data_IF_751649385705
#
_entry.id   IF_751649385705
#
_cell.length_a   1.000
_cell.length_b   1.000
_cell.length_c   1.000
_cell.angle_alpha   90.00
_cell.angle_beta   90.00
_cell.angle_gamma   90.00
#
_symmetry.space_group_name_H-M   'P 1'
#
loop_
_entity.id
_entity.type
_entity.pdbx_description
1 polymer ?
#
# COMPACT_ATOMS: atom_id res chain seq x y z
N UNK A 1 -38.97 61.98 21.92
CA UNK A 1 -38.54 61.36 22.67
C UNK A 1 -37.45 61.07 22.75
N UNK A 2 -36.59 62.34 23.04
CA UNK A 2 -34.91 62.33 23.32
C UNK A 2 -34.58 61.31 24.37
N UNK A 3 -33.73 60.77 24.00
CA UNK A 3 -32.38 60.04 24.88
C UNK A 3 -30.88 60.51 24.41
N UNK A 4 -30.50 61.75 24.85
CA UNK A 4 -28.45 61.30 24.99
C UNK A 4 -27.91 60.52 25.75
N UNK A 5 -26.74 60.22 25.20
CA UNK A 5 -25.94 59.23 25.60
C UNK A 5 -24.80 59.87 25.69
N UNK A 6 -23.81 59.77 26.93
CA UNK A 6 -22.20 60.38 26.61
C UNK A 6 -21.53 59.41 25.88
N UNK A 7 -20.33 60.46 25.54
CA UNK A 7 -18.93 60.60 24.89
C UNK A 7 -18.32 58.90 25.61
N UNK A 8 -17.52 58.36 25.19
CA UNK A 8 -16.15 57.72 25.73
C UNK A 8 -15.22 57.53 25.39
N UNK A 9 -14.27 58.86 25.84
CA UNK A 9 -12.64 58.74 24.92
C UNK A 9 -12.26 57.83 25.21
N UNK A 10 -11.41 57.01 24.25
CA UNK A 10 -10.79 56.02 24.35
C UNK A 10 -9.26 56.38 24.27
N UNK A 11 -8.71 56.22 25.44
CA UNK A 11 -7.07 56.32 24.98
C UNK A 11 -5.87 55.63 24.26
N UNK A 12 -5.83 56.29 23.19
CA UNK A 12 -5.12 55.58 22.40
C UNK A 12 -3.58 54.62 23.36
N UNK A 13 -3.60 53.59 23.47
CA UNK A 13 -1.96 52.79 23.85
C UNK A 13 -0.85 53.24 23.44
N UNK A 14 0.04 54.07 23.91
CA UNK A 14 1.14 54.92 23.28
C UNK A 14 2.09 53.66 23.21
N UNK A 15 2.66 53.84 21.84
CA UNK A 15 3.88 53.09 21.17
C UNK A 15 4.98 53.15 22.34
N UNK A 16 6.11 52.14 22.49
CA UNK A 16 7.23 52.02 23.33
C UNK A 16 8.11 53.14 22.57
N UNK A 17 8.99 53.54 23.39
CA UNK A 17 9.88 54.66 22.61
C UNK A 17 10.96 53.61 21.92
N UNK A 18 11.77 53.77 21.37
CA UNK A 18 12.99 53.10 20.82
C UNK A 18 13.67 53.45 21.91
N UNK A 19 14.38 52.44 22.07
CA UNK A 19 15.33 52.56 22.97
C UNK A 19 17.02 53.39 22.67
N UNK A 20 17.41 54.59 23.71
CA UNK A 20 18.26 55.26 23.11
C UNK A 20 19.57 54.28 22.32
N UNK A 21 20.53 54.79 21.60
CA UNK A 21 21.58 54.26 20.93
C UNK A 21 22.74 53.94 21.74
N UNK A 22 22.52 54.83 23.22
CA UNK A 22 23.64 54.67 24.27
C UNK A 22 23.64 53.59 25.19
N UNK A 23 22.23 52.54 24.85
CA UNK A 23 22.36 51.63 25.86
C UNK A 23 22.68 50.37 25.54
N UNK A 24 23.04 50.46 24.09
CA UNK A 24 23.67 48.93 23.37
C UNK A 24 25.12 49.20 23.62
N UNK A 25 26.01 50.52 24.01
CA UNK A 25 27.43 50.61 23.99
C UNK A 25 27.46 49.86 25.65
N UNK A 26 26.30 50.16 26.41
CA UNK A 26 27.01 50.16 27.96
C UNK A 26 26.21 48.47 28.00
N UNK A 27 25.76 47.81 26.75
CA UNK A 27 25.69 46.23 26.93
C UNK A 27 26.73 45.32 26.80
N UNK A 28 27.34 45.96 25.63
CA UNK A 28 28.89 45.47 24.75
C UNK A 28 29.83 46.80 25.01
N UNK A 29 30.27 46.47 26.41
CA UNK A 29 31.43 47.30 26.75
C UNK A 29 32.47 46.87 26.04
N UNK A 30 33.63 48.17 26.11
CA UNK A 30 35.08 48.05 24.62
C UNK A 30 35.52 46.76 25.33
N UNK A 31 35.16 45.71 25.74
CA UNK A 31 35.89 44.19 25.58
C UNK A 31 36.74 44.15 24.16
N UNK A 32 38.18 45.20 24.71
CA UNK A 32 39.56 44.73 23.93
C UNK A 32 40.14 42.98 24.22
N UNK A 33 38.88 42.15 24.25
CA UNK A 33 39.32 40.91 23.36
C UNK A 33 40.44 40.86 22.15
N UNK A 34 41.78 40.63 22.72
CA UNK A 34 42.76 40.53 21.95
C UNK A 34 42.31 39.08 21.02
N UNK A 35 41.53 39.58 19.61
CA UNK A 35 41.31 38.46 18.11
C UNK A 35 42.56 37.29 18.56
N UNK A 36 42.34 36.22 18.60
CA UNK A 36 43.77 35.18 18.59
C UNK A 36 43.62 35.13 17.20
N UNK A 37 45.29 35.37 16.90
CA UNK A 37 45.53 35.50 14.96
C UNK A 37 45.89 33.98 15.27
N UNK A 38 44.71 33.37 14.30
CA UNK A 38 44.52 32.07 14.54
C UNK A 38 45.86 31.21 13.21
N UNK A 39 46.74 30.49 13.00
CA UNK A 39 47.92 30.02 12.42
C UNK A 39 47.02 29.22 11.15
N UNK A 40 47.74 29.63 9.85
CA UNK A 40 47.05 29.29 8.92
C UNK A 40 47.12 27.79 8.75
N UNK A 41 47.65 26.88 9.42
CA UNK A 41 47.28 25.52 9.28
C UNK A 41 45.66 25.47 9.93
N UNK A 42 45.71 26.26 10.93
CA UNK A 42 43.97 26.08 11.72
C UNK A 42 42.74 26.70 10.50
N UNK A 43 43.19 27.32 9.45
CA UNK A 43 42.20 27.97 8.34
C UNK A 43 42.09 26.64 7.84
N UNK A 44 43.18 25.93 7.36
CA UNK A 44 42.88 25.19 6.05
C UNK A 44 42.19 24.12 6.89
N UNK A 45 42.37 23.36 8.59
CA UNK A 45 41.37 22.30 8.69
C UNK A 45 40.35 22.86 8.69
N UNK A 46 39.44 24.09 9.12
CA UNK A 46 38.88 24.31 9.10
C UNK A 46 37.50 24.79 8.15
N UNK A 47 38.50 25.06 6.65
CA UNK A 47 38.13 25.02 5.59
C UNK A 47 37.73 23.80 4.73
N UNK A 48 38.42 22.52 5.17
CA UNK A 48 38.34 20.87 4.58
C UNK A 48 37.11 20.62 5.38
N UNK A 49 37.21 20.34 6.73
CA UNK A 49 36.01 20.16 7.80
C UNK A 49 34.86 20.99 7.13
N UNK A 50 34.21 21.91 6.71
CA UNK A 50 33.38 22.61 6.28
C UNK A 50 33.06 22.39 4.53
N UNK A 51 34.25 22.35 4.17
CA UNK A 51 34.27 21.63 2.59
C UNK A 51 33.51 20.01 2.61
N UNK A 52 33.46 19.43 3.45
CA UNK A 52 33.24 18.31 3.34
C UNK A 52 31.73 17.73 4.01
N UNK A 53 31.68 18.91 5.48
CA UNK A 53 30.12 18.93 5.40
C UNK A 53 28.94 19.74 4.98
N UNK A 54 29.37 20.46 3.64
CA UNK A 54 28.89 20.94 2.43
C UNK A 54 28.54 19.89 1.71
N UNK A 55 29.63 18.83 0.99
CA UNK A 55 29.63 17.79 0.24
C UNK A 55 28.65 16.52 0.49
N UNK A 56 28.70 16.59 2.05
CA UNK A 56 27.76 15.91 2.42
C UNK A 56 26.49 16.18 2.54
N UNK A 57 26.13 17.26 3.25
CA UNK A 57 24.86 18.00 3.10
C UNK A 57 23.86 17.92 1.26
N UNK A 58 24.89 18.28 0.72
CA UNK A 58 24.95 18.36 -0.81
C UNK A 58 24.22 16.62 -1.54
N UNK A 59 25.02 15.93 -0.94
CA UNK A 59 25.17 14.42 -0.97
C UNK A 59 23.47 14.17 -0.76
N UNK A 60 23.66 14.03 0.89
CA UNK A 60 22.06 14.12 1.34
C UNK A 60 20.64 14.65 0.57
N UNK A 61 21.02 16.12 0.50
CA UNK A 61 19.44 16.81 -0.60
C UNK A 61 19.32 16.29 -2.20
N UNK A 62 20.67 16.06 -2.76
CA UNK A 62 20.94 15.02 -3.91
C UNK A 62 19.70 13.56 -3.88
N UNK A 63 20.14 12.85 -2.90
CA UNK A 63 19.58 11.58 -2.60
C UNK A 63 18.13 11.91 -2.15
N UNK A 64 17.60 13.27 -1.18
CA UNK A 64 16.07 13.15 -0.76
C UNK A 64 15.56 14.19 -2.01
N UNK A 65 15.91 14.86 -2.97
CA UNK A 65 15.60 15.23 -3.93
C UNK A 65 15.32 14.37 -5.21
N UNK A 66 16.44 13.46 -5.47
CA UNK A 66 15.80 11.82 -6.39
C UNK A 66 15.09 11.00 -5.83
N UNK A 67 14.64 11.16 -4.29
CA UNK A 67 13.80 9.85 -3.93
C UNK A 67 12.52 10.36 -4.24
N UNK A 68 12.28 11.91 -4.15
CA UNK A 68 11.18 12.95 -4.06
C UNK A 68 10.58 12.76 -5.61
N UNK A 69 11.87 13.13 -6.70
CA UNK A 69 11.49 13.22 -8.09
C UNK A 69 11.23 11.71 -8.60
N UNK A 70 11.92 10.63 -7.98
CA UNK A 70 11.66 9.35 -8.56
C UNK A 70 10.09 8.94 -7.65
N UNK A 71 9.99 9.51 -6.81
CA UNK A 71 8.22 9.33 -6.53
C UNK A 71 7.04 9.86 -7.31
N UNK A 72 7.68 11.04 -7.39
CA UNK A 72 6.23 11.98 -8.57
C UNK A 72 6.45 11.03 -9.27
N UNK A 73 7.71 10.84 -10.15
CA UNK A 73 7.83 10.23 -11.80
C UNK A 73 6.74 8.77 -11.18
N UNK A 74 6.84 8.10 -10.21
CA UNK A 74 6.52 6.85 -9.72
C UNK A 74 4.53 7.28 -9.47
N UNK A 75 4.46 8.00 -9.91
CA UNK A 75 2.77 8.26 -9.39
C UNK A 75 2.65 9.21 -8.02
N UNK A 76 3.67 9.59 -7.04
CA UNK A 76 3.16 9.63 -5.29
C UNK A 76 3.01 11.11 -5.46
N UNK A 77 3.01 12.30 -6.74
CA UNK A 77 2.54 13.29 -6.81
C UNK A 77 1.46 13.97 -7.16
N UNK A 78 0.25 12.98 -7.19
CA UNK A 78 -0.67 13.01 -7.28
C UNK A 78 -1.58 13.03 -5.99
N UNK A 79 -2.71 13.94 -5.86
CA UNK A 79 -3.49 14.14 -4.11
C UNK A 79 -4.70 13.58 -4.68
N UNK A 80 -4.96 12.74 -6.10
CA UNK A 80 -5.89 11.79 -6.03
C UNK A 80 -5.75 10.36 -6.66
N UNK A 81 -6.54 9.47 -6.25
CA UNK A 81 -6.36 8.16 -6.84
C UNK A 81 -5.91 8.10 -8.27
N UNK A 82 -5.12 7.12 -8.52
CA UNK A 82 -5.05 6.67 -10.46
C UNK A 82 -5.03 5.35 -10.30
N UNK A 83 -6.47 4.86 -10.72
CA UNK A 83 -6.67 3.17 -10.43
C UNK A 83 -6.07 2.79 -11.71
N UNK A 84 -6.53 3.34 -13.10
CA UNK A 84 -6.18 2.65 -14.20
C UNK A 84 -4.77 2.54 -14.38
N UNK A 85 -3.54 3.80 -13.41
CA UNK A 85 -2.04 3.60 -13.81
C UNK A 85 -1.96 2.83 -12.25
N UNK A 86 -2.45 1.86 -11.51
CA UNK A 86 -2.29 0.89 -10.74
C UNK A 86 -2.33 -0.22 -11.39
N UNK A 87 -3.43 -0.24 -12.06
CA UNK A 87 -3.71 -1.75 -12.73
C UNK A 87 -2.45 -2.31 -14.19
N UNK A 88 -2.19 -0.68 -14.78
CA UNK A 88 -1.24 -0.91 -16.12
C UNK A 88 0.08 -0.98 -14.90
N UNK A 89 0.32 -0.77 -13.85
CA UNK A 89 1.76 -1.19 -12.84
C UNK A 89 2.01 -2.53 -12.90
N UNK A 90 0.39 -2.70 -11.91
CA UNK A 90 0.15 -3.97 -12.04
C UNK A 90 0.54 -5.50 -13.55
N UNK A 91 -0.34 -5.05 -13.68
CA UNK A 91 -0.75 -6.08 -15.22
C UNK A 91 0.57 -5.78 -15.81
N UNK A 92 1.67 -5.04 -16.15
CA UNK A 92 2.84 -5.33 -16.92
C UNK A 92 4.01 -6.16 -15.85
N UNK A 93 3.51 -5.83 -14.57
CA UNK A 93 4.83 -6.64 -13.75
C UNK A 93 4.27 -7.94 -13.65
N UNK A 94 2.70 -8.49 -13.51
CA UNK A 94 2.33 -9.61 -13.40
C UNK A 94 2.80 -10.32 -15.32
N UNK A 95 2.62 -9.93 -16.47
CA UNK A 95 3.08 -10.34 -17.58
C UNK A 95 4.48 -10.97 -17.81
N UNK A 96 4.66 -10.15 -17.22
CA UNK A 96 6.42 -10.27 -16.84
C UNK A 96 7.17 -11.24 -15.91
N UNK A 97 6.10 -12.01 -15.49
CA UNK A 97 6.37 -13.22 -14.44
C UNK A 97 6.14 -15.08 -15.21
N UNK A 98 6.93 -15.46 -14.95
CA UNK A 98 7.46 -16.74 -15.84
C UNK A 98 5.79 -17.85 -15.41
N UNK A 99 5.48 -18.14 -16.74
CA UNK A 99 4.18 -18.83 -16.24
C UNK A 99 3.17 -18.45 -16.27
N UNK A 100 2.94 -17.20 -16.65
CA UNK A 100 1.94 -16.19 -16.63
C UNK A 100 1.18 -15.98 -18.28
N UNK A 101 0.19 -16.74 -18.58
CA UNK A 101 -0.27 -16.64 -19.67
C UNK A 101 -1.22 -15.77 -20.15
N UNK A 102 -1.92 -14.76 -19.08
CA UNK A 102 -2.67 -13.58 -19.83
C UNK A 102 -2.94 -12.59 -18.26
N UNK A 103 -3.84 -11.84 -18.75
CA UNK A 103 -3.87 -11.03 -17.49
C UNK A 103 -5.08 -10.42 -18.05
N UNK A 104 -6.26 -9.95 -17.57
CA UNK A 104 -7.39 -9.18 -17.63
C UNK A 104 -7.97 -8.36 -16.59
N UNK A 105 -8.27 -7.03 -16.91
CA UNK A 105 -8.46 -5.96 -15.51
C UNK A 105 -9.90 -5.70 -15.68
N UNK A 106 -10.33 -5.81 -13.99
CA UNK A 106 -11.66 -5.28 -13.94
C UNK A 106 -11.68 -4.08 -14.10
N UNK A 107 -13.21 -3.17 -14.11
CA UNK A 107 -13.46 -1.75 -13.64
C UNK A 107 -13.26 -1.15 -12.28
N UNK A 108 -12.50 -0.82 -12.23
CA UNK A 108 -12.25 -0.19 -10.81
C UNK A 108 -13.24 0.48 -9.86
N UNK A 109 -13.18 -0.40 -8.67
CA UNK A 109 -14.38 -0.33 -7.84
C UNK A 109 -13.96 1.14 -6.91
N UNK A 110 -14.75 2.09 -6.56
CA UNK A 110 -14.53 3.36 -5.94
C UNK A 110 -15.42 2.88 -4.80
N UNK A 111 -14.30 3.24 -3.43
CA UNK A 111 -14.89 1.97 -2.07
C UNK A 111 -15.03 3.68 -1.22
N UNK A 112 -14.55 4.47 -1.74
CA UNK A 112 -14.71 5.78 -0.57
C UNK A 112 -14.63 7.39 -1.44
N UNK A 113 -14.93 8.48 -0.89
CA UNK A 113 -14.14 9.61 -1.31
C UNK A 113 -12.78 9.50 -2.46
N UNK A 114 -11.76 9.16 -1.99
CA UNK A 114 -10.31 8.64 -2.09
C UNK A 114 -9.84 7.37 -2.28
N UNK A 115 -10.57 6.62 -2.33
CA UNK A 115 -10.22 5.09 -2.43
C UNK A 115 -10.87 4.39 -3.35
N UNK A 116 -9.83 3.63 -3.85
CA UNK A 116 -10.45 2.67 -5.03
C UNK A 116 -9.94 1.17 -4.90
N UNK A 117 -10.70 -0.08 -5.01
CA UNK A 117 -10.37 -1.20 -4.95
C UNK A 117 -10.30 -1.71 -6.65
N UNK A 118 -8.86 -2.37 -7.17
CA UNK A 118 -8.76 -2.71 -8.64
C UNK A 118 -8.56 -3.85 -8.59
N UNK A 119 -8.88 -4.89 -9.69
CA UNK A 119 -8.95 -6.33 -9.58
C UNK A 119 -8.44 -6.93 -11.20
N UNK A 120 -7.69 -7.60 -11.23
CA UNK A 120 -7.17 -8.41 -12.39
C UNK A 120 -7.57 -9.76 -12.25
N UNK A 121 -7.81 -10.50 -13.08
CA UNK A 121 -7.78 -12.07 -13.26
C UNK A 121 -6.59 -11.80 -14.32
N UNK A 122 -5.58 -13.24 -12.96
CA UNK A 122 -4.12 -13.25 -13.92
C UNK A 122 -4.44 -14.95 -14.39
N UNK A 123 -4.01 -15.48 -15.50
CA UNK A 123 -4.25 -16.78 -16.26
C UNK A 123 -2.77 -17.28 -16.19
N UNK A 124 -2.78 -18.58 -15.60
CA UNK A 124 -1.47 -19.11 -14.98
C UNK A 124 -1.84 -20.72 -15.66
N UNK A 125 -0.09 -20.83 -16.17
CA UNK A 125 0.23 -22.00 -17.01
C UNK A 125 -0.32 -23.14 -16.40
N UNK A 126 -1.31 -24.02 -16.78
CA UNK A 126 -1.33 -25.15 -16.19
C UNK A 126 -0.60 -26.00 -15.93
N UNK A 127 0.41 -26.05 -16.78
CA UNK A 127 2.11 -27.01 -17.19
C UNK A 127 3.01 -26.35 -15.67
N UNK A 128 2.99 -25.86 -14.83
CA UNK A 128 3.84 -25.31 -13.83
C UNK A 128 3.01 -27.07 -12.49
N UNK A 129 4.18 -26.61 -12.13
CA UNK A 129 4.64 -27.47 -10.77
C UNK A 129 3.96 -26.49 -9.69
N UNK A 130 3.70 -27.47 -8.58
CA UNK A 130 3.08 -26.97 -7.29
C UNK A 130 4.01 -25.89 -6.87
N UNK A 131 5.26 -26.19 -6.75
CA UNK A 131 6.51 -24.81 -6.02
C UNK A 131 6.24 -23.74 -7.14
N UNK A 132 6.44 -23.81 -8.48
CA UNK A 132 6.34 -22.84 -9.34
C UNK A 132 4.86 -22.37 -8.97
N UNK A 133 3.60 -22.50 -9.04
CA UNK A 133 2.62 -21.86 -8.89
C UNK A 133 2.71 -21.11 -7.88
N UNK A 134 2.79 -21.92 -6.51
CA UNK A 134 3.20 -20.88 -5.11
C UNK A 134 4.18 -19.39 -5.74
N UNK A 135 5.16 -19.77 -6.45
CA UNK A 135 5.87 -18.57 -6.36
C UNK A 135 5.32 -17.49 -7.43
N UNK A 136 4.37 -17.85 -8.28
CA UNK A 136 3.43 -17.39 -8.78
C UNK A 136 2.66 -16.36 -7.76
N UNK A 137 2.16 -17.23 -7.55
CA UNK A 137 0.77 -16.09 -6.00
C UNK A 137 1.99 -15.80 -5.49
N UNK A 138 3.35 -15.63 -4.79
CA UNK A 138 4.23 -14.60 -4.18
C UNK A 138 4.50 -13.91 -4.87
N UNK A 139 4.80 -13.57 -6.57
CA UNK A 139 5.17 -12.73 -7.02
C UNK A 139 3.95 -11.90 -7.73
N UNK A 140 2.74 -12.28 -7.67
CA UNK A 140 1.65 -11.88 -8.15
C UNK A 140 1.40 -10.84 -6.76
N UNK A 141 1.52 -11.32 -5.51
CA UNK A 141 1.35 -10.45 -4.42
C UNK A 141 2.77 -9.60 -4.49
N UNK A 142 3.26 -10.01 -4.51
CA UNK A 142 4.52 -9.11 -4.02
C UNK A 142 4.08 -7.43 -5.49
N UNK A 143 3.56 -8.26 -6.55
CA UNK A 143 3.31 -6.91 -7.50
C UNK A 143 2.21 -6.06 -7.55
N UNK A 144 1.01 -6.78 -6.85
CA UNK A 144 -0.13 -6.34 -5.97
C UNK A 144 0.16 -5.03 -4.87
N UNK A 145 0.81 -5.73 -3.85
CA UNK A 145 1.66 -4.83 -2.97
C UNK A 145 2.18 -3.31 -3.58
N UNK A 146 3.71 -3.59 -4.66
CA UNK A 146 3.80 -2.27 -4.89
C UNK A 146 3.24 -1.70 -5.45
N UNK A 147 2.00 -2.28 -6.73
CA UNK A 147 1.22 -1.12 -7.74
C UNK A 147 0.18 -0.56 -6.54
N UNK A 148 -0.05 -1.16 -5.08
CA UNK A 148 -0.93 -0.15 -4.53
C UNK A 148 -0.50 0.78 -3.50
N UNK A 149 -0.99 1.76 -3.11
CA UNK A 149 -1.14 2.87 -2.85
C UNK A 149 -1.69 4.55 -3.04
N UNK A 150 -1.82 5.24 -2.82
CA UNK A 150 -1.89 6.51 -2.93
C UNK A 150 -4.38 6.35 -3.10
N UNK A 151 -4.70 5.52 -2.40
CA UNK A 151 -5.78 5.25 -2.25
C UNK A 151 -6.30 4.40 -3.15
N UNK A 152 -5.77 3.58 -3.73
CA UNK A 152 -6.02 2.16 -4.84
C UNK A 152 -5.09 1.65 -3.93
N UNK A 153 -5.88 0.21 -4.05
CA UNK A 153 -5.37 -1.33 -3.87
C UNK A 153 -5.95 -1.91 -4.63
N UNK A 154 -4.30 -3.08 -4.80
CA UNK A 154 -5.04 -3.68 -5.90
C UNK A 154 -4.55 -5.24 -5.37
N UNK A 155 -5.99 -5.77 -6.38
CA UNK A 155 -5.93 -7.32 -5.91
C UNK A 155 -5.83 -7.94 -7.11
N UNK A 156 -5.93 -9.18 -7.53
CA UNK A 156 -5.57 -10.30 -8.10
C UNK A 156 -6.31 -11.33 -7.62
N UNK A 157 -6.89 -11.85 -8.90
CA UNK A 157 -7.32 -13.50 -8.89
C UNK A 157 -6.75 -14.69 -9.95
N UNK A 158 -5.95 -15.52 -9.21
CA UNK A 158 -5.18 -16.24 -9.89
C UNK A 158 -5.97 -17.55 -10.04
N UNK A 159 -5.64 -17.69 -11.69
CA UNK A 159 -6.42 -18.88 -12.16
C UNK A 159 -5.26 -19.90 -12.31
N UNK A 160 -4.88 -20.53 -11.62
CA UNK A 160 -4.18 -21.79 -11.44
C UNK A 160 -4.61 -23.46 -12.28
N UNK A 161 -5.93 -23.51 -13.09
CA UNK A 161 -6.64 -24.45 -13.57
C UNK A 161 -7.55 -24.69 -12.64
N UNK A 162 -7.45 -26.13 -11.32
CA UNK A 162 -7.86 -26.72 -10.85
C UNK A 162 -8.42 -25.81 -9.47
N UNK A 163 -7.00 -24.66 -9.66
CA UNK A 163 -7.27 -23.90 -8.30
C UNK A 163 -7.49 -22.23 -8.63
N UNK A 164 -8.38 -21.63 -8.52
CA UNK A 164 -8.48 -20.13 -8.43
C UNK A 164 -8.49 -19.12 -7.35
N UNK A 165 -7.23 -18.22 -6.86
CA UNK A 165 -6.79 -17.65 -5.64
C UNK A 165 -7.20 -15.79 -5.49
N UNK A 166 -7.29 -15.99 -4.34
CA UNK A 166 -7.58 -14.57 -4.58
C UNK A 166 -6.28 -14.03 -3.68
N UNK A 167 -5.67 -13.60 -4.26
CA UNK A 167 -4.55 -12.65 -4.26
C UNK A 167 -4.41 -10.76 -3.51
N UNK A 168 -3.96 -10.77 -2.52
CA UNK A 168 -4.17 -8.95 -2.11
C UNK A 168 -2.76 -8.94 -1.51
N UNK A 169 -2.72 -7.43 -1.42
CA UNK A 169 -1.09 -7.56 -0.85
C UNK A 169 -1.06 -7.73 0.56
N UNK A 170 -2.39 -8.48 1.28
CA UNK A 170 -1.58 -8.86 2.67
C UNK A 170 -0.93 -10.38 2.39
N UNK A 171 0.38 -10.91 2.63
CA UNK A 171 0.82 -11.94 2.55
C UNK A 171 0.19 -13.17 3.75
N UNK A 172 -0.07 -12.97 4.48
CA UNK A 172 -1.23 -13.52 5.50
C UNK A 172 -2.35 -14.70 5.10
N UNK A 173 -3.79 -13.60 4.43
CA UNK A 173 -4.24 -13.69 4.01
C UNK A 173 -4.44 -14.54 2.39
N UNK A 174 -3.26 -14.08 1.54
CA UNK A 174 -3.05 -15.03 0.47
C UNK A 174 -2.14 -16.23 0.86
N UNK A 175 -1.47 -16.78 1.67
CA UNK A 175 -0.88 -17.77 2.15
C UNK A 175 -1.98 -19.09 2.69
N UNK A 176 -2.55 -18.18 3.36
CA UNK A 176 -3.78 -18.86 3.94
C UNK A 176 -5.29 -19.49 3.05
N UNK A 177 -5.23 -18.29 2.15
CA UNK A 177 -6.29 -19.09 0.97
C UNK A 177 -5.25 -20.17 -0.34
N UNK A 178 -4.55 -19.86 -0.74
CA UNK A 178 -3.64 -20.92 -0.92
C UNK A 178 -3.41 -21.98 -0.41
N UNK A 179 -3.46 -22.08 0.62
CA UNK A 179 -3.24 -23.44 1.85
C UNK A 179 -4.57 -24.15 1.97
N UNK A 180 -5.45 -23.22 2.21
CA UNK A 180 -6.59 -23.40 2.20
C UNK A 180 -7.39 -24.36 0.79
N UNK A 181 -6.98 -24.08 -0.42
CA UNK A 181 -7.54 -24.21 -1.53
C UNK A 181 -7.06 -25.53 -1.83
N UNK A 182 -5.36 -25.75 -1.48
CA UNK A 182 -4.84 -26.96 -1.50
C UNK A 182 -5.60 -27.82 -0.35
N UNK A 183 -6.01 -27.93 0.72
CA UNK A 183 -6.29 -28.61 1.38
C UNK A 183 -7.76 -28.85 0.83
N UNK A 184 -9.12 -28.19 0.26
CA UNK A 184 -9.96 -28.66 -0.03
C UNK A 184 -9.84 -29.22 -1.54
N UNK A 185 -8.53 -29.14 -2.57
CA UNK A 185 -9.02 -30.07 -3.76
C UNK A 185 -8.39 -31.51 -2.94
N UNK A 186 -7.83 -31.51 -2.00
CA UNK A 186 -7.59 -33.06 -1.88
C UNK A 186 -9.00 -33.62 -1.02
N UNK A 187 -9.57 -33.00 -0.90
CA UNK A 187 -11.43 -33.79 -0.74
C UNK A 187 -11.62 -34.56 -1.95
N UNK A 188 -11.49 -35.98 -1.62
CA UNK A 188 -12.25 -36.74 -2.50
C UNK A 188 -13.23 -36.19 -3.21
N UNK A 189 -13.50 -36.29 -3.88
CA UNK A 189 -14.85 -35.70 -5.12
C UNK A 189 -14.62 -34.02 -5.55
N UNK A 190 -13.75 -33.61 -4.90
CA UNK A 190 -13.12 -32.21 -5.23
C UNK A 190 -12.77 -31.76 -6.66
N UNK A 191 -13.15 -31.39 -7.43
CA UNK A 191 -12.41 -31.35 -9.01
C UNK A 191 -11.95 -29.70 -9.15
N UNK A 192 -11.92 -28.82 -8.36
CA UNK A 192 -12.05 -27.30 -8.54
C UNK A 192 -11.90 -26.53 -6.89
N UNK A 193 -11.84 -25.68 -7.17
CA UNK A 193 -11.16 -25.29 -5.22
C UNK A 193 -11.12 -23.42 -5.93
N UNK A 194 -12.34 -22.57 -5.63
CA UNK A 194 -12.00 -20.74 -5.60
C UNK A 194 -11.97 -20.95 -4.16
N UNK A 195 -10.69 -19.48 -3.82
CA UNK A 195 -10.79 -19.37 -2.62
C UNK A 195 -10.48 -18.24 -2.82
N UNK A 196 -11.73 -17.26 -2.46
CA UNK A 196 -11.57 -15.75 -2.72
C UNK A 196 -12.23 -14.75 -1.97
N UNK A 197 -12.97 -13.91 -2.40
CA UNK A 197 -13.88 -12.95 -1.59
C UNK A 197 -15.26 -13.17 -2.93
N UNK A 198 -15.77 -12.84 -1.43
CA UNK A 198 -17.97 -12.70 -1.94
C UNK A 198 -18.15 -11.25 -2.72
N UNK A 199 -19.50 -11.44 -3.04
CA UNK A 199 -20.07 -10.45 -4.22
C UNK A 199 -19.68 -9.05 -3.82
N UNK A 200 -19.42 -8.46 -2.26
CA UNK A 200 -18.88 -7.31 -1.65
C UNK A 200 -17.69 -6.97 -2.68
N UNK A 201 -16.59 -7.95 -3.23
CA UNK A 201 -15.71 -7.43 -3.76
C UNK A 201 -13.98 -7.40 -2.68
N UNK A 202 -13.31 -7.26 -3.70
CA UNK A 202 -12.05 -7.49 -3.18
C UNK A 202 -11.97 -7.06 -1.52
N UNK A 203 -11.79 -8.10 -0.55
CA UNK A 203 -11.77 -8.52 0.98
C UNK A 203 -10.99 -8.98 1.10
N UNK A 204 -9.82 -8.60 2.76
CA UNK A 204 -9.01 -9.46 3.31
C UNK A 204 -9.79 -10.00 4.78
N UNK A 205 -11.08 -9.51 5.02
CA UNK A 205 -11.69 -10.09 6.08
C UNK A 205 -12.46 -11.32 6.03
N UNK A 206 -12.16 -12.11 6.99
CA UNK A 206 -12.11 -13.67 7.32
C UNK A 206 -13.50 -13.81 7.26
N UNK A 207 -14.96 -13.27 7.43
CA UNK A 207 -15.67 -13.27 7.25
C UNK A 207 -16.56 -12.80 5.36
N UNK A 208 -15.56 -11.96 4.65
CA UNK A 208 -16.12 -11.79 3.08
C UNK A 208 -15.71 -12.63 2.15
N UNK A 209 -14.75 -13.69 3.10
CA UNK A 209 -14.23 -14.91 1.94
C UNK A 209 -15.25 -15.96 1.41
N UNK A 210 -15.18 -16.09 -0.10
CA UNK A 210 -16.12 -16.76 -0.25
C UNK A 210 -14.78 -18.00 -1.20
N UNK A 211 -15.73 -19.07 -0.49
CA UNK A 211 -15.00 -20.62 -1.16
C UNK A 211 -16.07 -21.57 -1.81
N UNK A 212 -15.72 -21.39 -3.38
CA UNK A 212 -16.51 -22.19 -3.95
C UNK A 212 -15.63 -23.87 -4.25
N UNK A 213 -16.04 -24.87 -3.96
CA UNK A 213 -15.63 -26.07 -4.23
C UNK A 213 -16.55 -26.49 -5.84
N UNK A 214 -15.68 -27.03 -6.67
CA UNK A 214 -16.39 -27.55 -8.32
C UNK A 214 -16.31 -29.43 -7.39
N UNK A 215 -17.53 -29.67 -7.94
CA UNK A 215 -18.16 -31.74 -7.69
C UNK A 215 -19.04 -31.91 -8.43
N UNK A 216 -18.73 -33.21 -9.03
CA UNK A 216 -19.75 -33.80 -9.47
C UNK A 216 -20.77 -35.02 -8.60
N UNK A 217 -20.27 -34.51 -7.23
CA UNK A 217 -21.00 -35.14 -6.04
C UNK A 217 -22.56 -34.72 -5.99
N UNK A 218 -23.61 -35.37 -5.52
CA UNK A 218 -24.77 -35.62 -5.38
C UNK A 218 -25.33 -36.21 -4.77
N UNK A 219 -26.84 -35.28 -3.81
CA UNK A 219 -27.35 -36.15 -2.58
C UNK A 219 -26.34 -36.13 -1.16
N UNK A 220 -26.13 -37.04 -0.63
CA UNK A 220 -25.01 -37.29 0.57
C UNK A 220 -24.09 -37.16 0.03
N UNK A 221 -23.67 -37.60 -0.95
CA UNK A 221 -21.88 -37.51 -1.61
C UNK A 221 -21.49 -35.68 -1.60
N UNK A 222 -22.66 -34.52 -2.32
CA UNK A 222 -22.49 -33.60 -2.17
C UNK A 222 -22.41 -33.26 -0.74
N UNK A 223 -23.75 -33.31 -0.11
CA UNK A 223 -23.60 -32.70 1.66
C UNK A 223 -22.36 -32.93 2.28
N UNK A 224 -21.69 -34.34 2.16
CA UNK A 224 -20.66 -34.81 2.49
C UNK A 224 -19.12 -33.72 2.47
N UNK A 225 -19.39 -33.76 1.18
CA UNK A 225 -17.95 -32.46 0.56
C UNK A 225 -18.24 -31.16 1.10
N UNK A 226 -19.62 -30.88 1.01
CA UNK A 226 -19.48 -29.43 1.48
C UNK A 226 -19.81 -28.96 2.76
N UNK A 227 -20.26 -30.08 3.94
CA UNK A 227 -19.79 -30.21 4.83
C UNK A 227 -18.51 -29.75 5.57
N UNK A 228 -17.45 -30.87 5.13
CA UNK A 228 -15.77 -31.54 4.96
C UNK A 228 -15.55 -29.65 5.03
N UNK A 229 -15.54 -29.32 3.38
CA UNK A 229 -15.21 -27.71 2.97
C UNK A 229 -15.21 -26.62 3.80
N UNK A 230 -16.70 -26.94 4.44
CA UNK A 230 -17.31 -25.56 5.57
C UNK A 230 -16.53 -25.69 6.66
N UNK A 231 -16.29 -27.18 7.08
CA UNK A 231 -15.38 -27.02 8.52
C UNK A 231 -13.95 -26.60 8.86
N UNK A 232 -13.29 -26.94 7.01
CA UNK A 232 -12.00 -26.66 6.98
C UNK A 232 -11.83 -24.90 6.53
N UNK A 233 -12.86 -24.38 6.01
CA UNK A 233 -12.95 -23.26 5.25
C UNK A 233 -13.00 -22.62 6.32
N UNK A 234 -14.26 -22.41 7.82
CA UNK A 234 -14.44 -21.67 9.05
C UNK A 234 -13.44 -21.73 9.80
N UNK A 235 -12.38 -23.10 9.80
CA UNK A 235 -11.27 -22.94 10.49
C UNK A 235 -10.08 -21.79 10.57
N UNK A 236 -10.17 -21.24 9.17
CA UNK A 236 -8.83 -20.59 8.44
C UNK A 236 -9.63 -19.30 8.64
N UNK A 237 -11.02 -19.25 7.79
CA UNK A 237 -11.63 -18.21 7.60
C UNK A 237 -13.05 -17.83 8.35
N UNK A 238 -13.17 -17.68 9.98
CA UNK A 238 -14.38 -17.70 10.57
C UNK A 238 -15.63 -16.73 9.75
N UNK A 239 -16.45 -17.28 10.00
CA UNK A 239 -17.86 -16.32 9.21
C UNK A 239 -18.00 -16.35 7.09
N UNK A 240 -16.71 -17.17 6.59
CA UNK A 240 -16.48 -17.43 5.09
C UNK A 240 -17.50 -18.12 4.46
N UNK A 241 -17.87 -17.40 3.66
CA UNK A 241 -19.16 -18.39 2.76
C UNK A 241 -19.08 -19.88 2.25
N UNK A 242 -19.22 -20.96 2.17
CA UNK A 242 -18.83 -21.99 1.16
C UNK A 242 -20.07 -22.31 0.69
N UNK A 243 -19.63 -22.68 -1.01
CA UNK A 243 -20.68 -23.14 -2.10
C UNK A 243 -20.11 -24.43 -2.52
N UNK A 244 -21.13 -25.23 -2.94
CA UNK A 244 -20.83 -26.01 -4.35
C UNK A 244 -21.47 -25.77 -5.82
N UNK A 245 -20.38 -26.34 -6.24
CA UNK A 245 -21.07 -25.75 -8.20
C UNK A 245 -20.70 -26.73 -8.82
N UNK A 246 -20.96 -27.36 -10.02
CA UNK A 246 -20.75 -27.97 -11.22
C UNK A 246 -19.51 -27.86 -11.48
N UNK A 247 -18.38 -29.06 -11.51
CA UNK A 247 -17.50 -28.23 -13.12
C UNK A 247 -18.26 -27.72 -14.11
N UNK A 248 -17.63 -26.33 -15.31
CA UNK A 248 -17.42 -25.81 -16.14
C UNK A 248 -17.36 -26.96 -17.05
N UNK A 249 -18.51 -27.59 -17.77
CA UNK A 249 -18.75 -28.69 -18.83
C UNK A 249 -17.71 -28.16 -20.28
#
# INVERSE_FOLDING_TARGET
MTVDGPGGGGARPGWPQSPDPDDLDRAFGPGTASVPVRTPRQRVRRSALVGVGVIIAAGVLAVVLVTIIGSVQNGVGGVFPRPDAALDRFGSAARDLDGVEGVRDSEPKKTSFASYDVESTVTVSPTLSDEERTAVVDDLRAAAKTASGNGVRVFAVADLGALEIGVSPDERTTEQRLTLARQLDAIGGVSGVRCSWGDGGPSDEPADQAITVETIGRGAALDAVVAKATQEAQAVFPGATVSAERPAS
#
